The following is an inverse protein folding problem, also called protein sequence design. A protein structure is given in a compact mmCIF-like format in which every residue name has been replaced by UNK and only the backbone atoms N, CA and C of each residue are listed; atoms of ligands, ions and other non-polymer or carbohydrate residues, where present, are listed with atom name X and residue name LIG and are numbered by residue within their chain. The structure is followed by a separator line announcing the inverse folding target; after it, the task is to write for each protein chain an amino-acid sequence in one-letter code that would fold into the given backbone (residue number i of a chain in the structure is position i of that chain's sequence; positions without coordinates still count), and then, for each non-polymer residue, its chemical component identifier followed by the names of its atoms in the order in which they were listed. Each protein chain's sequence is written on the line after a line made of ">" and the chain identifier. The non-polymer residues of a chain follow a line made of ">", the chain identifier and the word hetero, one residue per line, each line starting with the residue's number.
data_IF_656741185498
#
_entry.id   IF_656741185498
#
_cell.length_a   1.000
_cell.length_b   1.000
_cell.length_c   1.000
_cell.angle_alpha   90.00
_cell.angle_beta   90.00
_cell.angle_gamma   90.00
#
_symmetry.space_group_name_H-M   'P 1'
#
loop_
_entity.id
_entity.type
_entity.pdbx_description
1 polymer ?
#
# COMPACT_ATOMS: atom_id res chain seq x y z
N UNK A 1 54.67 -6.76 -23.35
CA UNK A 1 53.66 -6.27 -24.05
C UNK A 1 52.42 -7.52 -23.91
N UNK A 2 51.70 -7.49 -22.85
CA UNK A 2 51.17 -8.58 -22.66
C UNK A 2 49.60 -8.60 -22.90
N UNK A 3 49.09 -9.25 -23.71
CA UNK A 3 47.55 -9.53 -24.20
C UNK A 3 47.22 -10.49 -23.30
N UNK A 4 46.81 -10.43 -22.04
CA UNK A 4 45.48 -11.24 -21.57
C UNK A 4 44.18 -11.00 -22.19
N UNK A 5 43.89 -12.77 -22.14
CA UNK A 5 43.05 -13.13 -22.58
C UNK A 5 41.15 -12.18 -22.12
N UNK A 6 40.37 -12.07 -23.35
CA UNK A 6 38.68 -12.23 -22.95
C UNK A 6 38.52 -12.78 -22.06
N UNK A 7 37.87 -12.19 -20.96
CA UNK A 7 36.78 -12.79 -20.08
C UNK A 7 35.56 -12.51 -20.50
N UNK A 8 34.68 -13.69 -20.43
CA UNK A 8 33.13 -13.14 -20.70
C UNK A 8 32.65 -12.26 -19.53
N UNK A 9 32.16 -11.01 -19.83
CA UNK A 9 31.40 -10.86 -18.75
C UNK A 9 30.13 -11.12 -18.85
N UNK A 10 29.57 -12.06 -18.21
CA UNK A 10 28.48 -13.24 -18.61
C UNK A 10 28.42 -13.01 -16.69
N UNK A 11 28.49 -12.00 -15.99
CA UNK A 11 27.85 -11.46 -14.65
C UNK A 11 26.94 -12.13 -14.24
N UNK A 12 26.46 -13.13 -13.55
CA UNK A 12 24.93 -13.42 -12.84
C UNK A 12 24.04 -12.34 -12.43
N UNK A 13 23.28 -11.53 -13.20
CA UNK A 13 22.58 -11.68 -12.37
C UNK A 13 21.87 -12.14 -11.23
N UNK A 14 22.30 -12.37 -9.83
CA UNK A 14 21.66 -12.86 -8.81
C UNK A 14 20.53 -11.86 -8.70
N UNK A 15 19.54 -12.63 -9.12
CA UNK A 15 18.04 -12.10 -8.51
C UNK A 15 17.92 -12.34 -7.22
N UNK A 16 18.38 -11.03 -6.41
CA UNK A 16 18.31 -10.37 -5.01
C UNK A 16 16.81 -10.58 -4.71
N UNK A 17 16.55 -11.88 -4.38
CA UNK A 17 15.35 -11.72 -2.99
C UNK A 17 14.86 -11.08 -2.41
N UNK A 18 13.77 -9.87 -2.67
CA UNK A 18 13.07 -8.58 -2.19
C UNK A 18 12.46 -8.02 -3.29
N UNK A 19 11.67 -6.98 -2.45
CA UNK A 19 11.14 -5.81 -3.40
C UNK A 19 12.20 -5.14 -4.02
N UNK A 20 11.51 -5.00 -5.73
CA UNK A 20 12.37 -3.28 -6.08
C UNK A 20 11.61 -2.59 -5.66
N UNK A 21 12.40 -1.34 -6.23
CA UNK A 21 12.00 0.05 -6.21
C UNK A 21 11.09 0.00 -7.28
N UNK A 22 9.63 0.44 -7.14
CA UNK A 22 9.11 0.87 -8.04
C UNK A 22 9.21 2.17 -8.83
N UNK A 23 8.37 2.72 -9.56
CA UNK A 23 8.02 4.09 -9.74
C UNK A 23 7.68 5.19 -8.83
N UNK A 24 7.77 6.48 -8.94
CA UNK A 24 7.32 7.49 -7.57
C UNK A 24 6.12 7.94 -8.37
N UNK A 25 5.09 7.80 -7.24
CA UNK A 25 3.43 8.47 -7.92
C UNK A 25 3.44 9.40 -6.98
N UNK A 26 2.51 10.50 -7.17
CA UNK A 26 1.33 11.21 -6.92
C UNK A 26 0.14 10.20 -5.86
N UNK A 27 -0.67 10.58 -5.21
CA UNK A 27 -2.19 10.06 -4.93
C UNK A 27 -2.89 9.59 -6.18
N UNK A 28 -3.04 10.60 -6.76
CA UNK A 28 -4.03 10.86 -7.78
C UNK A 28 -3.29 9.98 -8.78
N UNK A 29 -2.11 9.94 -9.09
CA UNK A 29 -1.37 9.17 -10.17
C UNK A 29 -1.95 7.62 -10.08
N UNK A 30 -1.22 7.15 -8.59
CA UNK A 30 -1.40 5.47 -8.01
C UNK A 30 -2.72 5.60 -8.47
N UNK A 31 -3.89 5.99 -7.42
CA UNK A 31 -5.14 5.28 -7.99
C UNK A 31 -5.53 5.44 -9.48
N UNK A 32 -5.00 6.19 -10.17
CA UNK A 32 -5.57 5.89 -11.52
C UNK A 32 -4.82 4.59 -12.43
N UNK A 33 -3.62 4.22 -12.19
CA UNK A 33 -2.99 3.42 -12.31
C UNK A 33 -3.59 2.00 -11.30
N UNK A 34 -3.65 2.30 -10.14
CA UNK A 34 -4.75 1.13 -9.71
C UNK A 34 -5.99 0.66 -9.96
N UNK A 35 -6.53 1.79 -10.56
CA UNK A 35 -7.81 1.61 -11.32
C UNK A 35 -7.71 0.83 -12.94
N UNK A 36 -6.68 1.44 -13.28
CA UNK A 36 -6.66 0.47 -14.50
C UNK A 36 -6.29 -0.65 -14.64
N UNK A 37 -5.26 -0.80 -13.34
CA UNK A 37 -4.90 -2.15 -13.49
C UNK A 37 -5.61 -3.06 -12.89
N UNK A 38 -6.60 -2.93 -12.11
CA UNK A 38 -8.21 -3.60 -11.86
C UNK A 38 -9.14 -3.94 -12.86
N UNK A 39 -9.10 -2.97 -13.81
CA UNK A 39 -9.67 -3.00 -14.98
C UNK A 39 -9.35 -3.89 -15.61
N UNK A 40 -8.01 -4.03 -16.15
CA UNK A 40 -7.68 -4.69 -17.02
C UNK A 40 -7.31 -5.74 -16.42
N UNK A 41 -6.73 -6.76 -15.43
CA UNK A 41 -6.71 -7.73 -14.93
C UNK A 41 -8.11 -8.24 -15.10
N UNK A 42 -9.12 -7.66 -14.59
CA UNK A 42 -10.57 -8.47 -13.97
C UNK A 42 -11.12 -8.45 -15.33
N UNK A 43 -11.46 -6.77 -16.13
CA UNK A 43 -12.19 -7.04 -16.90
C UNK A 43 -12.68 -7.53 -18.28
N UNK A 44 -11.17 -8.27 -18.26
CA UNK A 44 -11.00 -9.34 -19.85
C UNK A 44 -11.86 -10.81 -19.55
N UNK A 45 -13.15 -11.02 -18.85
CA UNK A 45 -13.66 -11.76 -18.65
C UNK A 45 -15.19 -12.00 -19.79
N UNK A 46 -14.32 -12.29 -20.61
CA UNK A 46 -15.64 -11.87 -21.78
C UNK A 46 -15.04 -12.49 -23.56
N UNK A 47 -14.68 -13.89 -23.54
CA UNK A 47 -14.29 -14.41 -24.64
C UNK A 47 -15.43 -14.94 -25.45
N UNK A 48 -15.53 -14.20 -27.01
CA UNK A 48 -16.50 -14.16 -28.06
C UNK A 48 -18.14 -14.11 -28.03
N UNK A 49 -18.43 -13.65 -28.77
CA UNK A 49 -19.99 -13.01 -28.95
C UNK A 49 -21.17 -12.53 -28.29
N UNK A 50 -20.55 -11.34 -27.20
CA UNK A 50 -21.66 -10.41 -26.39
C UNK A 50 -21.23 -9.23 -27.42
N UNK A 51 -22.86 -9.25 -27.97
CA UNK A 51 -23.37 -7.44 -28.46
C UNK A 51 -22.64 -6.43 -27.83
N UNK A 52 -22.41 -5.64 -28.84
CA UNK A 52 -22.04 -4.07 -27.91
C UNK A 52 -22.80 -3.36 -27.45
N UNK A 53 -24.10 -3.59 -27.19
CA UNK A 53 -24.60 -2.84 -26.52
C UNK A 53 -24.51 -3.69 -24.72
N UNK A 54 -24.63 -4.75 -24.97
CA UNK A 54 -24.58 -5.32 -23.62
C UNK A 54 -22.80 -5.15 -23.42
N UNK A 55 -22.18 -5.16 -23.68
CA UNK A 55 -20.61 -4.94 -23.40
C UNK A 55 -20.48 -3.37 -22.64
N UNK A 56 -21.03 -2.51 -23.12
CA UNK A 56 -21.48 -1.23 -22.55
C UNK A 56 -22.49 -0.94 -21.37
N UNK A 57 -23.31 -1.96 -21.16
CA UNK A 57 -24.28 -1.58 -19.59
C UNK A 57 -23.15 -2.51 -18.99
N UNK A 58 -22.46 -3.35 -18.96
CA UNK A 58 -21.78 -4.47 -18.45
C UNK A 58 -20.19 -4.04 -17.56
N UNK A 59 -19.80 -2.92 -19.13
CA UNK A 59 -18.75 -2.26 -18.36
C UNK A 59 -18.84 -0.95 -17.19
N UNK A 60 -19.97 -0.30 -17.11
CA UNK A 60 -20.55 0.52 -16.13
C UNK A 60 -20.81 -0.15 -14.69
N UNK A 61 -20.78 -1.42 -14.92
CA UNK A 61 -21.29 -2.37 -13.79
C UNK A 61 -20.67 -3.11 -13.50
N UNK A 62 -18.91 -3.59 -13.68
CA UNK A 62 -18.58 -4.51 -13.40
C UNK A 62 -17.66 -4.35 -12.45
N UNK A 63 -18.08 -4.48 -11.48
CA UNK A 63 -16.38 -4.70 -10.06
C UNK A 63 -16.48 -5.63 -9.71
N UNK A 64 -15.21 -6.35 -9.64
CA UNK A 64 -14.94 -7.17 -9.09
C UNK A 64 -15.63 -7.63 -7.54
N UNK A 65 -15.86 -8.88 -7.42
CA UNK A 65 -16.24 -9.13 -5.93
C UNK A 65 -15.04 -9.23 -4.78
N UNK A 66 -15.35 -9.42 -3.42
CA UNK A 66 -14.01 -9.37 -2.29
C UNK A 66 -14.01 -10.74 -2.77
N UNK A 67 -14.64 -11.89 -2.87
CA UNK A 67 -14.46 -13.22 -2.53
C UNK A 67 -13.47 -13.71 -4.53
N UNK A 68 -14.05 -13.28 -5.34
CA UNK A 68 -12.73 -12.90 -6.54
C UNK A 68 -11.66 -12.49 -6.76
N UNK A 69 -11.58 -11.89 -5.67
CA UNK A 69 -10.00 -10.80 -5.62
C UNK A 69 -9.40 -11.53 -4.72
N UNK A 70 -10.24 -12.07 -3.63
CA UNK A 70 -9.47 -13.24 -2.28
C UNK A 70 -8.92 -14.29 -2.91
N UNK A 71 -10.00 -15.32 -4.06
CA UNK A 71 -9.58 -16.12 -4.42
C UNK A 71 -8.25 -16.14 -5.47
N UNK A 72 -8.89 -15.34 -6.41
CA UNK A 72 -7.90 -14.81 -7.62
C UNK A 72 -5.89 -14.51 -7.10
N UNK A 73 -6.15 -13.93 -5.84
CA UNK A 73 -5.15 -13.63 -4.77
C UNK A 73 -4.23 -15.42 -4.69
N UNK A 74 -4.98 -15.41 -4.21
CA UNK A 74 -4.42 -16.90 -3.64
C UNK A 74 -4.30 -17.98 -4.62
N UNK A 75 -4.94 -17.67 -5.88
CA UNK A 75 -4.40 -18.79 -7.35
C UNK A 75 -2.91 -18.54 -7.61
N UNK A 76 -2.90 -16.84 -7.54
CA UNK A 76 -1.26 -16.69 -7.86
C UNK A 76 -0.34 -17.20 -7.16
N UNK A 77 -0.66 -17.03 -5.52
CA UNK A 77 0.17 -17.12 -4.71
C UNK A 77 0.54 -18.54 -4.44
N UNK A 78 -0.39 -19.18 -5.09
CA UNK A 78 0.25 -20.69 -4.45
C UNK A 78 0.20 -22.06 -5.65
N UNK A 79 -0.46 -21.18 -7.01
CA UNK A 79 -0.23 -21.88 -8.42
C UNK A 79 -0.27 -20.61 -9.27
N UNK A 80 1.29 -19.70 -9.73
CA UNK A 80 1.62 -18.60 -10.17
C UNK A 80 1.30 -19.78 -12.03
N UNK A 81 0.33 -19.37 -12.42
CA UNK A 81 0.52 -19.64 -14.38
C UNK A 81 1.32 -18.55 -14.81
N UNK A 82 0.98 -17.31 -14.68
CA UNK A 82 1.50 -16.06 -14.85
C UNK A 82 2.52 -15.19 -13.96
N UNK A 83 2.89 -14.27 -14.56
CA UNK A 83 3.67 -13.58 -13.34
C UNK A 83 2.62 -12.24 -13.41
N UNK A 84 2.72 -11.80 -12.53
CA UNK A 84 1.48 -10.75 -11.85
C UNK A 84 2.64 -9.69 -10.53
N UNK A 85 2.56 -8.46 -11.02
CA UNK A 85 3.63 -7.68 -10.51
C UNK A 85 2.93 -6.48 -10.42
N UNK A 86 2.71 -6.02 -8.47
CA UNK A 86 1.91 -5.02 -8.32
C UNK A 86 2.93 -4.27 -7.76
N UNK A 87 2.79 -2.40 -7.42
CA UNK A 87 3.04 -1.72 -6.65
C UNK A 87 2.53 -1.69 -5.18
N UNK A 88 3.52 -1.13 -4.41
CA UNK A 88 2.98 -1.18 -2.67
C UNK A 88 3.62 0.38 -2.03
N UNK A 89 2.94 1.53 -1.86
CA UNK A 89 3.52 2.40 -1.10
C UNK A 89 3.35 1.76 0.46
N UNK A 90 4.19 1.36 0.45
CA UNK A 90 4.62 1.01 2.21
C UNK A 90 5.34 2.13 3.27
N UNK A 91 5.22 1.91 4.29
CA UNK A 91 6.44 2.37 5.58
C UNK A 91 6.31 3.90 5.38
N UNK A 92 5.28 4.51 4.49
CA UNK A 92 5.79 5.92 4.17
C UNK A 92 5.98 6.91 5.44
N UNK A 93 6.28 7.88 5.69
CA UNK A 93 6.19 8.56 6.96
C UNK A 93 5.45 9.82 6.65
N UNK A 94 5.05 9.73 7.98
CA UNK A 94 3.80 10.92 7.94
C UNK A 94 3.95 12.08 8.37
N UNK A 95 5.56 12.09 8.98
CA UNK A 95 5.89 13.60 9.23
C UNK A 95 6.52 14.09 8.04
N UNK A 96 6.82 13.28 7.01
CA UNK A 96 7.00 13.78 5.44
C UNK A 96 5.69 14.05 4.66
N UNK A 97 5.09 12.97 4.56
CA UNK A 97 3.73 12.78 3.38
C UNK A 97 2.48 14.01 3.92
N UNK A 98 2.48 14.19 5.56
CA UNK A 98 1.69 14.18 6.41
C UNK A 98 0.69 13.42 6.90
N UNK A 99 -0.26 13.60 8.09
CA UNK A 99 -0.73 12.47 8.60
C UNK A 99 -2.20 12.94 7.66
N UNK A 100 -3.19 11.51 7.25
CA UNK A 100 -4.62 11.66 7.03
C UNK A 100 -5.56 12.17 8.27
N UNK A 101 -4.92 12.07 9.39
CA UNK A 101 -5.89 12.81 10.42
C UNK A 101 -5.03 13.88 10.85
N UNK A 102 -6.43 14.68 11.01
CA UNK A 102 -6.53 16.11 11.05
C UNK A 102 -5.92 16.48 12.52
N UNK A 103 -4.92 17.79 12.18
CA UNK A 103 -3.90 18.27 13.25
C UNK A 103 -5.05 19.23 14.41
N UNK A 104 -5.07 19.61 15.43
CA UNK A 104 -5.80 20.38 16.17
C UNK A 104 -4.59 21.63 15.85
N UNK A 105 -4.84 22.50 15.32
CA UNK A 105 -4.81 23.82 15.62
C UNK A 105 -4.83 24.76 16.55
N UNK A 106 -3.57 24.80 17.10
CA UNK A 106 -3.33 25.99 18.38
C UNK A 106 -4.33 27.29 18.24
N UNK A 107 -3.98 27.65 16.94
CA UNK A 107 -4.26 29.16 16.10
C UNK A 107 -6.06 29.23 15.63
N UNK A 108 -6.79 28.53 15.79
CA UNK A 108 -7.84 28.79 15.48
C UNK A 108 -8.33 28.57 16.99
N UNK A 109 -8.64 29.54 17.70
CA UNK A 109 -9.19 29.05 19.15
C UNK A 109 -10.99 29.03 19.11
N UNK A 110 -11.75 28.86 18.12
CA UNK A 110 -13.10 29.06 18.04
C UNK A 110 -13.65 27.53 17.21
N UNK A 111 -12.70 26.94 16.64
CA UNK A 111 -13.29 25.42 15.84
C UNK A 111 -11.89 24.67 16.21
N UNK A 112 -11.38 23.84 17.00
CA UNK A 112 -10.94 23.02 17.75
C UNK A 112 -11.99 21.58 16.49
N UNK A 113 -11.56 21.23 15.75
CA UNK A 113 -11.99 19.56 15.41
C UNK A 113 -11.84 18.76 16.44
N UNK A 114 -12.81 17.62 16.58
CA UNK A 114 -13.15 16.94 17.61
C UNK A 114 -12.11 15.73 17.55
N UNK A 115 -12.09 15.31 16.38
CA UNK A 115 -11.46 14.30 15.51
C UNK A 115 -9.94 14.74 15.37
N UNK A 116 -9.32 16.29 16.04
CA UNK A 116 -8.07 16.33 16.06
C UNK A 116 -7.13 16.11 17.08
N UNK A 117 -8.25 16.52 18.22
CA UNK A 117 -8.21 15.81 19.81
C UNK A 117 -8.31 14.48 20.35
N UNK A 118 -8.92 13.63 19.54
CA UNK A 118 -9.22 11.98 19.49
C UNK A 118 -8.44 11.27 20.13
N UNK A 119 -8.61 10.54 21.34
CA UNK A 119 -7.24 9.52 21.82
C UNK A 119 -6.94 8.16 20.65
N UNK A 120 -8.61 7.97 19.23
CA UNK A 120 -8.55 7.37 18.21
C UNK A 120 -7.16 8.01 16.93
N UNK A 121 -6.98 9.07 17.13
CA UNK A 121 -6.22 9.74 16.43
C UNK A 121 -5.33 8.70 16.51
N UNK A 122 -4.40 8.50 15.48
CA UNK A 122 -2.86 8.27 15.58
C UNK A 122 -1.81 8.62 15.99
N UNK A 123 -1.74 10.09 15.59
CA UNK A 123 -0.63 11.23 16.20
C UNK A 123 -0.73 11.16 17.61
N UNK A 124 -2.07 11.29 18.26
CA UNK A 124 -2.06 10.69 19.59
C UNK A 124 -2.10 9.91 20.61
N UNK A 125 -2.17 8.43 19.77
CA UNK A 125 -2.49 7.53 20.46
C UNK A 125 -1.04 7.05 21.69
N UNK A 126 0.11 7.39 20.89
CA UNK A 126 1.28 7.29 21.55
C UNK A 126 1.48 8.20 22.72
N UNK A 127 0.73 9.17 22.88
CA UNK A 127 0.36 10.19 24.06
C UNK A 127 -0.31 9.71 25.01
N UNK A 128 -1.15 8.89 24.99
CA UNK A 128 -2.28 8.48 25.99
C UNK A 128 -1.55 8.17 27.15
N UNK A 129 -1.97 8.62 28.71
CA UNK A 129 -1.52 8.50 29.66
C UNK A 129 -0.94 7.13 30.34
N UNK A 130 -2.02 5.73 29.24
CA UNK A 130 -1.50 4.61 29.35
C UNK A 130 -0.86 4.07 28.26
N UNK A 131 0.02 5.01 27.74
CA UNK A 131 0.79 4.23 26.80
C UNK A 131 2.39 4.27 27.19
N UNK A 132 2.83 3.31 27.63
CA UNK A 132 4.41 3.05 27.64
C UNK A 132 5.37 4.08 26.49
N UNK A 133 4.53 4.36 25.68
CA UNK A 133 5.40 4.92 24.48
C UNK A 133 5.23 6.62 24.63
N UNK A 134 4.47 6.92 26.32
CA UNK A 134 3.87 8.59 26.47
C UNK A 134 5.86 8.43 26.98
N UNK A 135 6.66 8.12 27.53
CA UNK A 135 7.81 7.93 27.79
C UNK A 135 8.83 8.42 26.97
N UNK A 136 8.86 7.98 25.53
CA UNK A 136 9.47 8.15 24.89
C UNK A 136 9.51 9.56 24.32
N UNK A 137 10.44 10.21 23.94
CA UNK A 137 10.81 11.50 24.00
C UNK A 137 11.23 11.80 22.19
N UNK A 138 11.60 10.75 21.89
CA UNK A 138 12.32 10.32 20.40
C UNK A 138 10.83 10.24 19.21
N UNK A 139 10.63 10.91 18.38
CA UNK A 139 9.82 10.58 16.72
C UNK A 139 10.40 9.42 16.71
N UNK A 140 10.20 8.16 16.70
CA UNK A 140 10.61 7.21 16.18
C UNK A 140 9.94 6.54 15.04
N UNK A 141 10.24 7.00 13.35
CA UNK A 141 9.23 6.08 12.73
C UNK A 141 8.41 5.11 12.65
N UNK A 142 6.89 4.74 12.48
CA UNK A 142 6.46 3.78 12.18
C UNK A 142 6.11 3.28 14.00
N UNK A 143 6.76 3.73 14.91
CA UNK A 143 6.46 3.29 16.28
C UNK A 143 5.78 4.82 16.87
N UNK A 144 6.21 5.76 16.87
CA UNK A 144 5.80 6.95 17.56
C UNK A 144 5.11 8.11 16.64
N UNK A 145 5.55 7.74 15.53
CA UNK A 145 4.86 8.61 13.89
C UNK A 145 4.34 7.61 13.35
N UNK A 146 3.15 7.62 13.16
CA UNK A 146 2.28 6.79 12.51
C UNK A 146 2.60 6.47 11.42
N UNK A 147 3.33 5.74 10.49
CA UNK A 147 3.29 5.33 8.97
C UNK A 147 2.08 5.14 8.14
N UNK A 148 2.15 5.53 6.70
CA UNK A 148 0.61 5.90 5.69
C UNK A 148 1.17 4.68 4.71
N UNK A 149 -0.13 3.72 4.27
CA UNK A 149 0.21 2.67 3.49
C UNK A 149 -1.02 2.83 2.57
N UNK A 150 -0.30 3.09 1.19
CA UNK A 150 -0.90 3.32 -0.40
C UNK A 150 -1.01 1.68 -1.03
N UNK A 151 -2.15 1.07 -0.92
CA UNK A 151 -1.88 0.04 -1.91
C UNK A 151 -3.43 -0.47 -2.74
N UNK A 152 -3.04 -1.13 -3.51
CA UNK A 152 -3.69 -1.45 -4.97
C UNK A 152 -3.85 -2.79 -4.75
N UNK A 153 -4.81 -3.43 -6.05
CA UNK A 153 -5.43 -4.35 -5.99
C UNK A 153 -3.97 -5.73 -5.92
N UNK A 154 -4.39 -6.17 -4.99
CA UNK A 154 -3.57 -7.54 -4.44
C UNK A 154 -1.64 -7.50 -3.73
N UNK A 155 -1.54 -5.62 -3.55
CA UNK A 155 -0.53 -5.31 -3.02
C UNK A 155 -0.99 -6.25 -1.45
N UNK A 156 0.49 -6.31 -0.81
CA UNK A 156 0.51 -7.22 -0.21
C UNK A 156 1.51 -7.04 1.22
N UNK A 157 1.13 -7.69 2.23
CA UNK A 157 2.15 -7.09 3.40
C UNK A 157 2.34 -8.77 4.08
N UNK A 158 3.53 -9.10 3.89
CA UNK A 158 3.88 -10.35 4.32
C UNK A 158 3.78 -10.61 5.87
N UNK A 159 3.91 -11.99 6.25
CA UNK A 159 4.10 -12.45 7.65
C UNK A 159 5.13 -11.66 7.79
N UNK A 160 4.60 -10.88 9.13
CA UNK A 160 6.28 -10.31 9.77
C UNK A 160 5.14 -10.50 11.53
N UNK A 161 7.08 -10.21 12.50
CA UNK A 161 6.85 -10.17 13.70
C UNK A 161 6.91 -8.60 14.27
N UNK A 162 6.42 -7.70 14.32
CA UNK A 162 6.88 -6.91 15.38
C UNK A 162 7.82 -7.05 16.75
N UNK A 163 9.39 -6.54 16.38
CA UNK A 163 10.42 -7.16 17.22
C UNK A 163 9.90 -6.39 18.76
N UNK A 164 8.98 -5.59 19.15
CA UNK A 164 8.63 -5.19 20.26
C UNK A 164 6.89 -5.88 20.57
N UNK A 165 6.42 -6.31 21.54
CA UNK A 165 5.20 -6.76 21.99
C UNK A 165 4.24 -5.38 21.79
N UNK A 166 4.39 -4.34 20.98
CA UNK A 166 3.45 -3.57 20.97
C UNK A 166 2.23 -3.97 20.21
N UNK A 167 1.26 -3.14 20.35
CA UNK A 167 -0.17 -3.01 19.92
C UNK A 167 0.19 -2.59 18.68
N UNK A 168 0.25 -3.43 17.45
CA UNK A 168 -0.32 -2.92 15.97
C UNK A 168 -1.79 -2.65 15.72
N UNK A 169 -1.90 -1.13 15.43
CA UNK A 169 -3.23 -0.87 15.64
C UNK A 169 -3.78 -0.16 13.52
N UNK A 170 -4.22 -1.07 12.93
CA UNK A 170 -4.42 -0.03 11.11
C UNK A 170 -5.57 0.57 11.27
N UNK A 171 -5.74 2.07 10.61
CA UNK A 171 -7.26 2.61 10.09
C UNK A 171 -6.65 3.22 8.87
N UNK A 172 -8.23 2.01 8.23
CA UNK A 172 -8.53 2.28 6.87
C UNK A 172 -9.40 3.61 6.59
N UNK A 173 -9.07 5.00 5.85
CA UNK A 173 -9.74 5.83 5.60
C UNK A 173 -10.43 6.02 4.43
N UNK A 174 -9.59 5.29 3.08
CA UNK A 174 -10.72 5.23 1.80
C UNK A 174 -10.02 3.92 1.50
N UNK A 175 -10.80 3.76 0.67
CA UNK A 175 -10.50 2.53 -0.47
C UNK A 175 -11.97 2.44 -1.98
#
# INVERSE_FOLDING_TARGET
>A
MSQKRRSADSADQEEKFGFQSGSDFTLEEFQKYADMFKEQYFGMKGSDEISLFEIKQHKEMWRPSVEEIEGEYWRIVVCPDDEVEVDYGADLDTAIFSSGFPKSSLSDGNKQDPYGLSCWNLNNLRRQPRSVLSFETEDISGVVVPWLYVGMCFSSFCWVRFFILLFLIHLMKCG
#
